data_IF_464440952539
#
_entry.id   IF_464440952539
#
_cell.length_a   1.000
_cell.length_b   1.000
_cell.length_c   1.000
_cell.angle_alpha   90.00
_cell.angle_beta   90.00
_cell.angle_gamma   90.00
#
_symmetry.space_group_name_H-M   'P 1'
#
loop_
_entity.id
_entity.type
_entity.pdbx_description
1 polymer ?
#
# COMPACT_ATOMS: atom_id res chain seq x y z
N UNK A 1 -13.24 -1.95 8.91
CA UNK A 1 -12.98 -2.28 7.74
C UNK A 1 -13.69 -2.22 6.63
N UNK A 2 -14.89 -1.45 6.91
CA UNK A 2 -15.49 -0.81 5.78
C UNK A 2 -14.99 0.17 4.98
N UNK A 3 -14.25 1.35 5.99
CA UNK A 3 -13.44 2.26 5.03
C UNK A 3 -11.73 1.41 4.03
N UNK A 4 -11.36 1.00 4.69
CA UNK A 4 -10.24 0.28 4.50
C UNK A 4 -9.90 -0.70 3.25
N UNK A 5 -11.18 -1.85 2.98
CA UNK A 5 -11.43 -2.41 2.53
C UNK A 5 -12.75 -3.05 1.33
N UNK A 6 -13.62 -2.40 2.01
CA UNK A 6 -14.97 -2.45 1.11
C UNK A 6 -14.79 -1.61 0.85
N UNK A 7 -14.58 -0.18 0.89
CA UNK A 7 -14.56 0.93 -0.72
C UNK A 7 -13.04 0.22 -1.41
N UNK A 8 -12.52 -0.23 -1.51
CA UNK A 8 -11.50 -0.75 -2.58
C UNK A 8 -12.11 -1.40 -2.75
N UNK A 9 -13.02 -2.71 -2.58
CA UNK A 9 -13.85 -3.65 -2.83
C UNK A 9 -14.76 -3.50 -4.25
N UNK A 10 -15.36 -1.93 -3.27
CA UNK A 10 -16.54 -1.39 -4.38
C UNK A 10 -16.29 -0.26 -5.44
N UNK A 11 -15.20 0.59 -5.25
CA UNK A 11 -14.53 1.04 -6.03
C UNK A 11 -13.75 0.45 -7.65
N UNK A 12 -13.18 -0.63 -7.25
CA UNK A 12 -12.19 -2.02 -7.84
C UNK A 12 -13.91 -2.75 -9.07
N UNK A 13 -14.92 -2.72 -8.29
CA UNK A 13 -16.13 -3.79 -9.02
C UNK A 13 -16.76 -2.30 -9.78
N UNK A 14 -16.69 -1.09 -9.69
CA UNK A 14 -17.58 -0.30 -10.12
C UNK A 14 -16.64 0.30 -11.38
N UNK A 15 -15.19 0.66 -11.10
CA UNK A 15 -14.17 1.28 -12.52
C UNK A 15 -13.95 0.06 -13.25
N UNK A 16 -13.90 -1.37 -12.70
CA UNK A 16 -13.42 -2.55 -13.52
C UNK A 16 -13.88 -2.58 -15.15
N UNK A 17 -15.19 -2.47 -15.44
CA UNK A 17 -15.39 -2.09 -16.50
C UNK A 17 -14.58 -1.44 -17.38
N UNK A 18 -14.97 -0.20 -17.13
CA UNK A 18 -14.17 0.65 -18.11
C UNK A 18 -12.27 1.00 -18.10
N UNK A 19 -12.09 0.43 -16.92
CA UNK A 19 -10.37 -0.29 -16.63
C UNK A 19 -9.89 -1.11 -17.61
N UNK A 20 -10.97 -2.33 -18.12
CA UNK A 20 -10.59 -3.40 -18.98
C UNK A 20 -10.70 -2.25 -20.18
N UNK A 21 -11.24 -1.98 -21.09
CA UNK A 21 -11.68 -1.04 -21.85
C UNK A 21 -10.43 -0.15 -22.56
N UNK A 22 -9.75 0.33 -21.35
CA UNK A 22 -8.45 0.94 -21.39
C UNK A 22 -7.13 0.27 -21.12
N UNK A 23 -7.05 -0.96 -20.89
CA UNK A 23 -6.07 -1.75 -20.18
C UNK A 23 -5.84 -1.03 -19.02
N UNK A 24 -6.80 -0.37 -18.12
CA UNK A 24 -5.65 0.17 -16.89
C UNK A 24 -4.92 -0.43 -15.43
N UNK A 25 -5.05 0.07 -14.94
CA UNK A 25 -4.28 -0.29 -13.52
C UNK A 25 -4.96 0.08 -12.38
N UNK A 26 -4.97 -0.87 -11.40
CA UNK A 26 -5.18 -0.34 -9.95
C UNK A 26 -4.52 -0.66 -9.31
N UNK A 27 -4.37 0.43 -8.25
CA UNK A 27 -3.14 0.51 -7.35
C UNK A 27 -3.68 0.78 -5.80
N UNK A 28 -3.87 -0.82 -4.90
CA UNK A 28 -4.09 -0.33 -3.18
C UNK A 28 -3.14 0.44 -2.32
N UNK A 29 -3.18 1.24 -1.29
CA UNK A 29 -2.40 1.58 -0.11
C UNK A 29 -3.06 0.95 0.94
N UNK A 30 -1.90 -0.21 0.97
CA UNK A 30 -1.77 -1.19 2.29
C UNK A 30 -1.11 -0.15 3.55
N UNK A 31 -0.33 -1.29 3.83
CA UNK A 31 0.51 -0.96 5.14
C UNK A 31 1.78 -1.98 5.68
N UNK A 32 2.98 -1.86 5.39
CA UNK A 32 3.64 -2.94 6.37
C UNK A 32 2.75 -3.14 7.47
N UNK A 33 2.05 -2.80 8.50
CA UNK A 33 1.54 -3.38 9.52
C UNK A 33 0.21 -4.46 8.89
N UNK A 34 0.19 -4.51 7.50
CA UNK A 34 -0.38 -5.27 7.30
C UNK A 34 0.16 -7.24 7.55
N UNK A 35 1.29 -7.25 7.83
CA UNK A 35 1.77 -8.68 7.99
C UNK A 35 1.68 -9.28 9.53
N UNK A 36 1.30 -8.06 10.27
CA UNK A 36 0.72 -8.52 11.90
C UNK A 36 1.75 -7.76 12.87
N UNK A 37 3.12 -8.06 12.29
CA UNK A 37 4.56 -7.86 12.80
C UNK A 37 5.07 -7.07 13.40
N UNK A 38 3.56 -6.00 13.15
CA UNK A 38 3.94 -4.01 13.59
C UNK A 38 3.28 -3.96 14.83
N UNK A 39 4.00 -2.94 15.94
CA UNK A 39 2.63 -2.05 17.07
C UNK A 39 1.69 -1.49 16.04
N UNK A 40 0.46 -1.79 15.70
CA UNK A 40 -0.43 -1.28 15.59
C UNK A 40 -1.90 -1.81 16.15
N UNK A 41 -3.12 -1.17 16.03
CA UNK A 41 -4.28 -1.60 16.70
C UNK A 41 -4.31 -3.23 15.47
N UNK A 42 -5.86 -4.36 16.12
CA UNK A 42 -5.61 -5.34 15.35
C UNK A 42 -6.53 -4.91 14.46
N UNK A 43 -7.35 -4.54 13.96
CA UNK A 43 -8.43 -4.05 13.10
C UNK A 43 -7.75 -3.18 11.75
N UNK A 44 -6.64 -2.27 12.22
CA UNK A 44 -6.08 -1.68 10.92
C UNK A 44 -5.04 -2.90 10.49
N UNK A 45 -5.02 -3.57 11.10
CA UNK A 45 -3.47 -4.65 10.55
C UNK A 45 -4.64 -5.87 9.52
N UNK A 46 -5.34 -6.21 10.37
CA UNK A 46 -6.25 -6.98 9.94
C UNK A 46 -7.31 -6.45 8.74
N UNK A 47 -7.60 -5.14 8.82
CA UNK A 47 -8.11 -4.56 7.31
C UNK A 47 -7.21 -4.37 5.93
N UNK A 48 -5.69 -3.75 6.64
CA UNK A 48 -4.76 -3.98 5.71
C UNK A 48 -4.18 -5.09 5.27
N UNK A 49 -4.01 -6.08 6.03
CA UNK A 49 -3.86 -7.63 5.48
C UNK A 49 -4.57 -8.22 4.42
N UNK A 50 -6.14 -7.70 4.77
CA UNK A 50 -7.14 -8.32 3.93
C UNK A 50 -7.45 -7.63 2.36
N UNK A 51 -6.62 -6.15 2.44
CA UNK A 51 -5.98 -5.37 1.55
C UNK A 51 -5.27 -5.98 0.71
N UNK A 52 -4.44 -6.71 0.83
CA UNK A 52 -3.33 -7.38 0.16
C UNK A 52 -4.15 -8.65 -0.15
N UNK A 53 -4.80 -9.05 0.08
CA UNK A 53 -5.20 -10.52 0.10
C UNK A 53 -6.68 -9.85 -1.37
N UNK A 54 -7.55 -8.52 -1.11
CA UNK A 54 -8.15 -8.26 -2.14
C UNK A 54 -7.30 -7.87 -3.60
N UNK A 55 -6.25 -7.56 -3.37
CA UNK A 55 -5.48 -6.91 -4.45
C UNK A 55 -5.01 -8.23 -5.03
N UNK A 56 -5.05 -9.12 -4.55
CA UNK A 56 -4.18 -10.38 -5.59
C UNK A 56 -5.19 -10.96 -5.87
N UNK A 57 -6.28 -11.47 -5.50
CA UNK A 57 -7.39 -11.53 -5.74
C UNK A 57 -8.51 -11.31 -7.43
N UNK A 58 -8.07 -9.72 -7.12
CA UNK A 58 -9.01 -8.89 -8.72
C UNK A 58 -7.38 -8.60 -9.48
N UNK A 59 -6.26 -9.41 -9.25
CA UNK A 59 -5.26 -9.34 -9.97
C UNK A 59 -5.35 -10.45 -11.06
N UNK A 60 -5.35 -11.53 -10.06
CA UNK A 60 -6.46 -12.65 -10.95
C UNK A 60 -7.47 -12.66 -11.54
N UNK A 61 -8.45 -11.72 -10.97
CA UNK A 61 -9.99 -11.81 -11.52
C UNK A 61 -10.64 -10.89 -13.03
N UNK A 62 -9.24 -9.82 -12.96
CA UNK A 62 -9.38 -9.22 -13.64
C UNK A 62 -8.36 -8.89 -14.64
N UNK A 63 -7.54 -9.89 -14.77
CA UNK A 63 -6.19 -10.33 -16.24
C UNK A 63 -6.57 -10.72 -17.16
N UNK A 64 -6.45 -10.68 -18.30
CA UNK A 64 -5.10 -9.57 -18.84
C UNK A 64 -5.35 -8.37 -19.09
N UNK A 65 -6.83 -7.86 -18.87
CA UNK A 65 -6.69 -6.27 -19.23
C UNK A 65 -6.30 -5.49 -17.79
N UNK A 66 -6.53 -5.60 -17.15
CA UNK A 66 -5.98 -4.72 -15.82
C UNK A 66 -5.33 -5.13 -14.83
N UNK A 67 -4.34 -4.60 -14.48
CA UNK A 67 -3.05 -4.57 -13.69
C UNK A 67 -3.64 -4.36 -12.09
N UNK A 68 -3.59 -5.28 -10.88
CA UNK A 68 -3.74 -5.08 -9.89
C UNK A 68 -2.60 -5.31 -8.94
N UNK A 69 -2.01 -3.85 -7.89
CA UNK A 69 -0.85 -3.89 -7.56
C UNK A 69 -1.14 -3.16 -5.74
N UNK A 70 -0.06 -3.61 -4.97
CA UNK A 70 -0.51 -2.63 -3.62
C UNK A 70 0.75 -1.94 -3.85
N UNK A 71 0.78 -0.70 -2.80
CA UNK A 71 1.90 -0.60 -2.10
C UNK A 71 1.76 -0.78 -0.73
N UNK A 72 2.94 -0.56 0.06
CA UNK A 72 2.91 -1.17 1.38
C UNK A 72 3.82 -0.27 2.33
N UNK A 73 3.30 1.07 2.51
CA UNK A 73 3.84 2.02 3.25
C UNK A 73 4.59 1.73 4.56
N UNK A 74 5.64 2.30 5.21
CA UNK A 74 6.13 2.32 6.19
C UNK A 74 5.43 3.76 6.68
N UNK A 75 6.66 4.29 8.10
CA UNK A 75 5.67 5.36 9.19
C UNK A 75 6.22 6.49 7.78
N UNK A 76 5.04 6.88 7.32
CA UNK A 76 5.24 8.58 6.29
C UNK A 76 4.82 9.50 7.02
N UNK A 77 5.21 10.60 6.99
CA UNK A 77 4.94 11.89 7.68
C UNK A 77 3.98 12.43 6.81
N UNK A 78 2.56 12.46 7.03
CA UNK A 78 1.51 12.73 6.75
C UNK A 78 0.76 13.66 7.72
N UNK A 79 -0.26 14.32 7.26
CA UNK A 79 -1.14 15.48 8.42
C UNK A 79 -1.96 14.00 9.68
N UNK A 80 -1.97 12.96 9.30
CA UNK A 80 -2.51 12.02 10.10
C UNK A 80 -1.02 12.05 11.13
N UNK A 81 -0.19 11.99 10.40
CA UNK A 81 1.12 11.43 11.40
C UNK A 81 1.86 12.45 12.03
N UNK A 82 1.03 13.84 11.87
CA UNK A 82 1.97 15.32 11.72
C UNK A 82 2.48 15.05 13.14
N UNK A 83 0.90 14.84 14.14
CA UNK A 83 0.75 15.01 15.12
C UNK A 83 1.48 14.03 16.35
N UNK A 84 2.18 13.05 15.84
CA UNK A 84 3.08 12.40 16.73
C UNK A 84 4.38 12.76 17.02
N UNK A 85 4.74 12.68 18.31
CA UNK A 85 5.95 13.24 18.98
C UNK A 85 6.98 12.96 18.47
N UNK A 86 7.55 14.08 18.65
CA UNK A 86 9.33 14.25 17.95
C UNK A 86 9.82 12.36 18.68
N UNK A 87 10.07 12.13 19.25
CA UNK A 87 10.42 11.02 19.94
C UNK A 87 10.39 10.17 19.12
N UNK A 88 8.72 10.11 18.77
CA UNK A 88 8.05 8.86 18.15
C UNK A 88 8.44 8.76 16.76
N UNK A 89 8.75 9.90 15.81
CA UNK A 89 9.46 10.05 14.74
C UNK A 89 10.43 9.59 14.40
N UNK A 90 11.19 10.21 15.04
CA UNK A 90 13.09 9.51 15.61
C UNK A 90 12.86 8.62 16.02
N UNK A 91 12.35 7.15 16.43
CA UNK A 91 12.20 5.83 16.98
C UNK A 91 11.70 5.31 15.68
N UNK A 92 10.91 5.94 14.73
CA UNK A 92 10.46 5.42 13.21
C UNK A 92 11.55 5.57 12.59
N UNK A 93 12.00 6.67 12.44
CA UNK A 93 13.30 6.79 11.45
C UNK A 93 14.70 5.38 11.45
N UNK A 94 14.96 5.66 13.18
CA UNK A 94 15.86 4.43 13.18
C UNK A 94 15.70 3.36 12.72
N UNK A 95 14.31 2.46 12.87
CA UNK A 95 13.74 1.46 12.43
C UNK A 95 13.85 1.11 10.94
N UNK A 96 14.39 2.02 10.28
CA UNK A 96 15.01 1.97 8.56
C UNK A 96 16.41 1.92 8.30
N UNK A 97 16.68 1.33 7.20
CA UNK A 97 17.58 0.94 6.56
C UNK A 97 18.27 2.74 6.40
N UNK A 98 17.27 3.41 5.85
CA UNK A 98 17.95 4.70 5.47
C UNK A 98 17.35 5.57 6.68
N UNK A 99 17.61 5.59 7.77
CA UNK A 99 17.44 5.91 9.10
C UNK A 99 16.98 7.72 8.57
N UNK A 100 15.51 7.30 8.17
CA UNK A 100 14.60 8.56 8.12
C UNK A 100 13.18 7.79 7.85
N UNK A 101 11.79 9.06 8.23
CA UNK A 101 10.64 8.50 7.98
C UNK A 101 10.37 8.79 6.23
N UNK A 102 9.16 8.11 5.50
CA UNK A 102 9.10 8.56 4.48
C UNK A 102 8.33 9.75 4.07
N UNK A 103 8.39 10.15 2.62
CA UNK A 103 7.40 11.62 2.46
C UNK A 103 6.56 10.92 1.62
N UNK A 104 5.48 11.84 1.25
CA UNK A 104 4.26 11.41 1.13
C UNK A 104 4.46 11.16 -0.95
N UNK A 105 5.21 12.20 -1.05
CA UNK A 105 6.15 12.03 -2.77
C UNK A 105 6.74 10.75 -3.17
N UNK A 106 7.31 10.34 -2.23
CA UNK A 106 8.07 9.33 -2.18
C UNK A 106 7.39 7.78 -3.01
N UNK A 107 6.43 7.66 -1.70
CA UNK A 107 5.27 6.56 -2.26
C UNK A 107 3.96 6.66 -3.14
N UNK A 108 4.16 7.92 -3.64
CA UNK A 108 2.95 8.61 -4.79
C UNK A 108 3.88 8.11 -5.97
N UNK A 109 5.30 8.87 -6.32
CA UNK A 109 6.50 8.28 -6.82
C UNK A 109 5.91 6.44 -7.31
N UNK A 110 5.89 5.61 -6.19
CA UNK A 110 5.99 4.10 -6.97
C UNK A 110 4.47 4.43 -7.27
N UNK A 111 3.55 4.49 -6.85
CA UNK A 111 2.09 4.53 -6.90
C UNK A 111 1.61 4.86 -8.77
N UNK A 112 2.84 5.98 -9.30
CA UNK A 112 2.44 6.52 -10.34
C UNK A 112 3.20 5.17 -11.33
N UNK A 113 4.52 5.06 -10.91
CA UNK A 113 5.03 3.99 -11.76
C UNK A 113 4.33 2.83 -12.23
N UNK A 114 3.76 1.76 -10.65
CA UNK A 114 2.78 1.07 -10.88
C UNK A 114 1.43 1.25 -11.97
N UNK A 115 0.98 2.40 -12.26
CA UNK A 115 -0.25 3.00 -12.99
C UNK A 115 0.30 3.05 -14.19
N UNK A 116 1.81 3.46 -14.99
CA UNK A 116 1.93 4.15 -15.99
C UNK A 116 3.06 2.83 -16.60
N UNK A 117 4.05 2.90 -15.87
CA UNK A 117 5.21 2.07 -16.33
C UNK A 117 5.51 0.61 -16.06
N UNK A 118 4.90 -0.21 -15.05
CA UNK A 118 4.57 -0.97 -14.43
C UNK A 118 3.72 -2.14 -15.34
N UNK A 119 4.14 -2.01 -16.74
CA UNK A 119 3.74 -3.13 -17.51
C UNK A 119 3.42 -4.59 -17.41
N UNK A 120 4.52 -5.03 -16.82
CA UNK A 120 4.67 -6.44 -16.43
C UNK A 120 4.68 -6.67 -14.99
N UNK A 121 3.67 -5.85 -14.26
CA UNK A 121 3.91 -6.02 -12.70
C UNK A 121 2.50 -6.44 -12.48
N UNK A 122 1.87 -7.32 -11.85
CA UNK A 122 0.38 -7.54 -11.06
C UNK A 122 0.64 -8.47 -10.35
N UNK A 123 -0.53 -8.32 -9.09
CA UNK A 123 -0.79 -9.39 -7.83
C UNK A 123 0.82 -9.01 -7.00
N UNK A 124 1.37 -7.72 -7.48
CA UNK A 124 2.44 -7.57 -6.18
C UNK A 124 1.42 -6.43 -4.97
N UNK A 125 2.97 -6.70 -4.13
CA UNK A 125 2.86 -5.62 -3.01
C UNK A 125 4.00 -5.10 -2.69
N UNK A 126 4.20 -3.96 -3.36
CA UNK A 126 5.71 -3.23 -2.99
C UNK A 126 5.68 -2.72 -1.85
N UNK A 127 6.97 -2.96 -0.91
CA UNK A 127 7.17 -2.42 0.32
C UNK A 127 7.39 -1.26 0.16
N UNK A 128 7.15 0.09 0.58
CA UNK A 128 7.92 1.31 0.24
C UNK A 128 8.23 2.06 1.79
N UNK A 129 9.30 1.47 2.00
CA UNK A 129 9.39 1.29 3.93
C UNK A 129 10.95 1.84 4.28
N UNK A 130 11.54 2.11 3.39
CA UNK A 130 12.72 2.55 3.92
C UNK A 130 13.78 1.42 4.25
N UNK A 131 13.70 -0.29 4.26
CA UNK A 131 14.20 -1.23 4.42
C UNK A 131 13.79 -1.51 5.75
N UNK A 132 12.65 -1.13 6.48
CA UNK A 132 11.96 -1.32 8.01
C UNK A 132 11.94 -2.63 7.75
N UNK A 133 12.05 -3.22 8.64
CA UNK A 133 12.60 -4.86 9.12
C UNK A 133 14.08 -5.77 9.19
N UNK A 134 14.72 -5.21 8.61
CA UNK A 134 16.25 -5.51 7.82
C UNK A 134 16.94 -4.97 9.35
N UNK A 135 16.62 -4.42 10.46
CA UNK A 135 17.55 -4.30 11.37
C UNK A 135 17.33 -5.01 12.05
N UNK A 136 18.48 -5.87 12.40
CA UNK A 136 18.79 -6.63 13.37
C UNK A 136 19.05 -6.48 15.00
#
# INVERSE_FOLDING_TARGET
MQVNLMSAFYCSRASAKYLKEKKGAIVNVTSISSSGKRGTSIPYAVSKGSLNTLTRSLAKSLAPDVRVNAVSPGFTITNMTKQRTKSHKEKMAKQTLLKRNAKPKEIAEIIFMLCVSGSFVTGEIINVDGGHGYIY
#
